data_IF_298831297550
#
_entry.id   IF_298831297550
#
_cell.length_a   1.000
_cell.length_b   1.000
_cell.length_c   1.000
_cell.angle_alpha   90.00
_cell.angle_beta   90.00
_cell.angle_gamma   90.00
#
_symmetry.space_group_name_H-M   'P 1'
#
loop_
_entity.id
_entity.type
_entity.pdbx_description
1 polymer ?
#
# COMPACT_ATOMS: atom_id res chain seq x y z
N UNK A 1 -9.16 14.85 -9.53
CA UNK A 1 -9.73 13.33 -9.53
C UNK A 1 -8.56 12.80 -9.21
N UNK A 2 -8.81 11.95 -7.81
CA UNK A 2 -7.28 11.48 -7.09
C UNK A 2 -6.54 10.65 -8.05
N UNK A 3 -5.47 10.62 -8.18
CA UNK A 3 -4.25 9.49 -9.28
C UNK A 3 -3.96 8.61 -8.20
N UNK A 4 -3.99 8.98 -7.46
CA UNK A 4 -3.25 8.03 -5.71
C UNK A 4 -3.67 7.56 -4.84
N UNK A 5 -3.64 6.29 -4.50
CA UNK A 5 -4.61 6.35 -3.30
C UNK A 5 -3.51 5.60 -2.48
N UNK A 6 -3.46 5.88 -1.10
CA UNK A 6 -2.66 5.89 -0.02
C UNK A 6 -3.74 4.84 0.88
N UNK A 7 -3.42 3.55 1.25
CA UNK A 7 -4.40 2.71 2.28
C UNK A 7 -3.49 2.23 3.31
N UNK A 8 -4.19 1.90 3.82
CA UNK A 8 -3.49 1.21 5.02
C UNK A 8 -4.78 0.25 5.88
N UNK A 9 -4.13 -1.05 6.66
CA UNK A 9 -4.74 -1.56 7.48
C UNK A 9 -5.53 -1.22 8.85
N UNK A 10 -5.00 0.01 9.32
CA UNK A 10 -5.06 0.60 10.59
C UNK A 10 -4.42 1.82 10.60
N UNK A 11 -5.06 2.95 11.54
CA UNK A 11 -4.66 4.08 11.70
C UNK A 11 -3.38 4.03 12.23
N UNK A 12 -2.42 3.23 13.35
CA UNK A 12 -1.42 2.54 13.65
C UNK A 12 0.00 2.77 12.56
N UNK A 13 -1.03 2.58 11.28
CA UNK A 13 -0.03 2.86 10.14
C UNK A 13 0.56 3.91 9.46
N UNK A 14 -0.31 4.72 9.94
CA UNK A 14 -0.25 6.38 9.54
C UNK A 14 0.82 7.04 9.36
N UNK A 15 1.60 6.93 10.65
CA UNK A 15 3.25 7.68 10.81
C UNK A 15 4.11 7.17 9.79
N UNK A 16 3.93 5.75 8.97
CA UNK A 16 4.67 5.31 8.14
C UNK A 16 3.82 5.31 6.56
N UNK A 17 2.71 5.51 6.50
CA UNK A 17 2.06 5.71 5.25
C UNK A 17 1.82 7.36 5.10
N UNK A 18 1.92 8.26 5.46
CA UNK A 18 1.77 9.77 5.30
C UNK A 18 3.18 10.36 4.85
N UNK A 19 3.95 9.68 4.90
CA UNK A 19 5.05 10.36 4.48
C UNK A 19 5.41 9.84 2.82
N UNK A 20 4.59 8.79 2.46
CA UNK A 20 4.22 8.86 1.20
C UNK A 20 3.58 10.03 -0.01
N UNK A 21 2.47 10.50 1.18
CA UNK A 21 1.42 11.81 0.63
C UNK A 21 2.33 13.06 0.79
N UNK A 22 3.37 12.96 1.80
CA UNK A 22 4.36 14.18 1.79
C UNK A 22 5.32 14.24 0.51
N UNK A 23 5.58 13.46 -0.07
CA UNK A 23 6.38 12.88 -1.31
C UNK A 23 5.68 13.67 -2.59
N UNK A 24 4.24 13.17 -2.35
CA UNK A 24 3.33 13.62 -3.67
C UNK A 24 2.52 15.14 -3.56
N UNK A 25 2.67 15.68 -2.27
CA UNK A 25 2.48 16.99 -2.07
C UNK A 25 3.69 17.57 -3.08
N UNK A 26 4.92 17.02 -2.54
CA UNK A 26 6.12 18.05 -3.04
C UNK A 26 6.21 17.70 -4.03
N UNK A 27 5.55 16.73 -5.04
CA UNK A 27 5.62 16.14 -6.56
C UNK A 27 4.52 17.01 -6.81
N UNK A 28 3.34 17.60 -6.93
CA UNK A 28 2.09 17.99 -7.30
C UNK A 28 1.05 16.94 -7.39
N UNK A 29 1.32 15.85 -6.95
CA UNK A 29 0.52 14.72 -7.73
C UNK A 29 -0.37 14.93 -6.67
N UNK A 30 -1.79 14.67 -7.15
CA UNK A 30 -3.37 14.53 -6.32
C UNK A 30 -3.33 13.03 -5.95
N UNK A 31 -3.75 12.96 -4.30
CA UNK A 31 -3.73 11.79 -3.90
C UNK A 31 -5.20 11.31 -3.07
N UNK A 32 -5.46 10.30 -2.26
CA UNK A 32 -6.48 10.18 -1.12
C UNK A 32 -5.49 9.07 -0.11
N UNK A 33 -6.08 9.40 0.97
CA UNK A 33 -5.68 8.85 2.39
C UNK A 33 -6.28 7.73 2.92
N UNK A 34 -6.76 6.74 3.30
CA UNK A 34 -7.43 6.31 4.35
C UNK A 34 -7.18 5.00 4.69
N UNK A 35 -8.19 4.40 5.61
CA UNK A 35 -7.86 3.35 6.40
C UNK A 35 -8.92 2.89 5.49
N UNK A 36 -8.11 1.02 5.14
CA UNK A 36 -8.88 0.07 4.37
C UNK A 36 -8.22 -0.90 5.41
N UNK A 37 -9.25 -2.14 6.29
CA UNK A 37 -8.66 -2.89 6.52
C UNK A 37 -9.34 -4.40 5.92
N UNK A 38 -8.33 -5.14 5.60
CA UNK A 38 -8.55 -6.33 4.89
C UNK A 38 -9.30 -7.55 5.84
N UNK A 39 -8.99 -7.85 7.02
CA UNK A 39 -9.66 -8.63 8.36
C UNK A 39 -10.89 -7.80 8.98
N UNK A 40 -10.85 -6.19 9.19
CA UNK A 40 -12.24 -5.29 9.96
C UNK A 40 -12.98 -5.06 8.85
N UNK A 41 -12.68 -4.89 7.79
CA UNK A 41 -13.65 -3.81 7.00
C UNK A 41 -13.58 -4.59 5.21
N UNK A 42 -13.57 -6.14 5.56
CA UNK A 42 -13.58 -6.60 4.34
C UNK A 42 -14.05 -6.35 2.63
N UNK A 43 -15.41 -6.22 2.75
CA UNK A 43 -16.65 -5.37 1.99
C UNK A 43 -15.82 -3.79 1.49
N UNK A 44 -15.29 -3.39 2.15
CA UNK A 44 -15.32 -1.90 1.96
C UNK A 44 -13.41 -2.10 1.08
N UNK A 45 -12.69 -3.26 1.89
CA UNK A 45 -11.41 -3.47 0.74
C UNK A 45 -12.13 -3.68 -0.71
N UNK A 46 -13.21 -4.56 -0.89
CA UNK A 46 -13.88 -5.31 -2.18
C UNK A 46 -13.98 -4.13 -3.15
N UNK A 47 -15.04 -3.15 -2.69
CA UNK A 47 -15.44 -1.95 -3.03
C UNK A 47 -14.56 -0.60 -3.58
N UNK A 48 -13.49 -1.32 -2.74
CA UNK A 48 -12.17 -0.26 -2.86
C UNK A 48 -11.67 -0.18 -4.22
N UNK A 49 -11.05 -1.47 -4.43
CA UNK A 49 -10.50 -2.25 -5.24
C UNK A 49 -11.25 -2.27 -6.60
N UNK A 50 -12.66 -2.52 -6.41
CA UNK A 50 -13.15 -2.41 -7.91
C UNK A 50 -13.59 -1.32 -7.85
N UNK A 51 -13.77 -0.51 -7.69
CA UNK A 51 -14.14 0.55 -8.02
C UNK A 51 -12.60 1.85 -8.44
N UNK A 52 -11.20 1.56 -7.88
CA UNK A 52 -10.23 1.56 -7.94
C UNK A 52 -9.95 2.03 -9.45
N UNK A 53 -9.72 1.78 -10.57
CA UNK A 53 -9.96 2.39 -12.02
C UNK A 53 -10.95 2.66 -12.63
N UNK A 54 -12.23 3.05 -11.96
CA UNK A 54 -13.08 3.67 -12.37
C UNK A 54 -12.93 5.20 -11.95
N UNK A 55 -12.62 5.01 -11.13
CA UNK A 55 -12.22 6.05 -9.66
C UNK A 55 -11.07 6.75 -10.61
N UNK A 56 -10.13 6.28 -11.48
CA UNK A 56 -9.38 6.93 -12.06
C UNK A 56 -7.73 7.12 -11.15
N UNK A 57 -7.72 6.06 -10.57
CA UNK A 57 -6.43 5.51 -9.59
C UNK A 57 -6.05 5.10 -10.74
N UNK A 58 -4.24 5.44 -10.49
CA UNK A 58 -2.93 5.12 -11.82
C UNK A 58 -2.22 4.21 -10.17
N UNK A 59 -1.91 4.14 -9.75
CA UNK A 59 -1.65 3.17 -8.56
C UNK A 59 -1.77 3.53 -6.87
N UNK A 60 -2.03 2.28 -6.40
CA UNK A 60 -2.33 2.40 -5.26
C UNK A 60 -1.13 1.82 -4.11
N UNK A 61 -0.72 2.55 -2.81
CA UNK A 61 0.22 2.15 -2.33
C UNK A 61 -0.37 2.07 -1.34
N UNK A 62 -0.32 0.64 -0.62
CA UNK A 62 -0.81 -0.08 0.06
C UNK A 62 -0.36 -0.52 1.78
N UNK A 63 -0.05 -0.34 2.71
CA UNK A 63 0.74 -0.47 3.73
C UNK A 63 -0.17 -1.14 4.65
N UNK A 64 0.63 -2.73 5.45
CA UNK A 64 0.29 -3.27 6.44
C UNK A 64 1.28 -3.87 6.92
N UNK A 65 0.86 -4.38 8.48
CA UNK A 65 1.65 -4.78 9.22
C UNK A 65 1.31 -6.51 10.07
N UNK A 66 2.01 -7.15 10.54
CA UNK A 66 1.83 -8.34 10.31
C UNK A 66 1.29 -9.55 9.98
N UNK A 67 0.36 -10.05 9.94
CA UNK A 67 -0.33 -10.79 8.72
C UNK A 67 -1.09 -9.30 7.66
N UNK A 68 0.10 -8.73 6.66
CA UNK A 68 -0.52 -8.12 5.88
C UNK A 68 -0.93 -8.19 4.55
N UNK A 69 -2.01 -9.01 4.52
CA UNK A 69 -2.95 -9.38 3.57
C UNK A 69 -3.59 -8.70 2.49
N UNK A 70 -3.31 -7.16 2.98
CA UNK A 70 -4.25 -5.94 2.59
C UNK A 70 -3.84 -6.17 0.81
N UNK A 71 -1.95 -5.29 0.98
CA UNK A 71 -1.70 -5.29 -0.87
C UNK A 71 -2.56 -6.83 -1.48
N UNK A 72 -1.85 -8.18 -1.12
CA UNK A 72 -2.02 -9.26 -1.97
C UNK A 72 -3.89 -9.53 -2.29
N UNK A 73 -4.71 -8.42 -1.10
CA UNK A 73 -6.15 -8.96 -1.70
C UNK A 73 -6.71 -8.04 -2.15
N UNK A 74 -5.90 -6.64 -2.46
CA UNK A 74 -6.10 -5.35 -3.44
C UNK A 74 -6.08 -6.12 -5.10
N UNK A 75 -4.68 -6.23 -4.83
CA UNK A 75 -4.55 -7.38 -6.31
C UNK A 75 -4.77 -8.11 -6.81
N UNK A 76 -5.87 -9.08 -6.16
CA UNK A 76 -6.64 -9.76 -6.68
C UNK A 76 -7.90 -9.21 -7.60
N UNK A 77 -8.52 -7.72 -7.16
CA UNK A 77 -9.69 -7.53 -7.38
C UNK A 77 -9.53 -6.24 -8.17
N UNK A 78 -8.59 -5.79 -8.48
CA UNK A 78 -7.97 -4.74 -9.39
C UNK A 78 -7.44 -4.66 -10.46
N UNK A 79 -7.31 -4.30 -11.69
CA UNK A 79 -5.94 -4.22 -12.69
C UNK A 79 -4.90 -3.05 -12.38
N UNK A 80 -5.41 -1.82 -11.24
CA UNK A 80 -4.32 -1.00 -10.98
C UNK A 80 -3.51 -1.53 -10.20
N UNK A 81 -2.40 -0.99 -10.30
CA UNK A 81 -1.08 -1.66 -9.86
C UNK A 81 -0.79 -1.30 -8.37
N UNK A 82 -0.23 -2.54 -8.01
CA UNK A 82 -0.36 -2.31 -5.94
C UNK A 82 1.52 -2.21 -5.45
N UNK A 83 0.98 -1.54 -4.76
CA UNK A 83 3.31 -1.37 -4.39
C UNK A 83 2.51 -1.75 -2.55
N UNK A 84 2.80 -2.73 -2.26
CA UNK A 84 3.07 -3.06 -0.92
C UNK A 84 4.11 -2.63 -0.18
N UNK A 85 3.97 -1.91 1.09
CA UNK A 85 4.69 -1.97 2.32
C UNK A 85 4.67 -2.59 3.20
N UNK A 86 5.45 -3.17 3.44
CA UNK A 86 5.31 -3.66 4.73
C UNK A 86 5.90 -2.86 5.90
N UNK A 87 4.64 -2.87 7.02
CA UNK A 87 4.83 -1.76 8.53
C UNK A 87 5.45 -3.16 9.15
N UNK A 88 6.75 -1.72 9.99
CA UNK A 88 7.02 -2.83 10.99
C UNK A 88 6.08 -3.23 11.84
N UNK A 89 6.36 -4.74 12.85
CA UNK A 89 5.46 -5.22 13.31
C UNK A 89 5.89 -5.31 15.06
N UNK A 90 5.17 -5.58 15.79
CA UNK A 90 5.99 -5.63 17.21
C UNK A 90 6.63 -6.52 17.79
N UNK A 91 6.36 -7.70 16.99
CA UNK A 91 7.12 -8.84 17.27
C UNK A 91 7.88 -9.50 16.88
N UNK A 92 7.94 -9.32 15.45
CA UNK A 92 9.03 -9.89 14.33
C UNK A 92 9.60 -8.85 13.31
N UNK A 93 9.32 -7.23 13.77
CA UNK A 93 10.08 -5.93 13.53
C UNK A 93 9.53 -5.73 12.08
N UNK A 94 8.35 -6.52 11.30
CA UNK A 94 8.25 -6.27 9.99
C UNK A 94 8.74 -7.51 9.41
N UNK A 95 9.45 -8.56 9.32
CA UNK A 95 9.76 -10.00 8.42
C UNK A 95 8.30 -10.47 8.53
N UNK A 96 7.67 -10.74 9.32
CA UNK A 96 6.04 -11.22 8.89
C UNK A 96 5.53 -10.16 8.19
N UNK A 97 5.15 -8.93 8.27
CA UNK A 97 4.88 -7.80 7.05
C UNK A 97 5.35 -8.22 5.61
N UNK A 98 6.47 -8.42 5.47
CA UNK A 98 7.60 -8.78 4.53
C UNK A 98 7.15 -10.08 3.83
N UNK A 99 6.84 -11.24 4.07
CA UNK A 99 6.92 -12.40 4.28
C UNK A 99 5.28 -12.32 3.73
N UNK A 100 4.82 -11.94 3.95
CA UNK A 100 2.81 -12.01 3.65
C UNK A 100 2.54 -11.00 2.85
N UNK A 101 3.67 -10.01 2.14
CA UNK A 101 2.84 -9.19 0.44
C UNK A 101 4.22 -9.97 -0.05
N UNK A 102 5.08 -9.88 0.15
CA UNK A 102 6.10 -10.64 -1.51
C UNK A 102 6.14 -11.79 -2.08
N UNK A 103 5.41 -12.95 -0.85
CA UNK A 103 5.40 -14.22 -1.72
C UNK A 103 3.90 -14.58 -2.49
N UNK A 104 3.73 -13.63 -3.63
CA UNK A 104 2.67 -13.38 -4.22
C UNK A 104 2.77 -15.03 -4.84
N UNK A 105 1.29 -15.24 -5.54
CA UNK A 105 0.77 -16.29 -6.28
C UNK A 105 1.10 -15.60 -7.35
N UNK A 106 1.41 -16.30 -8.91
CA UNK A 106 1.46 -16.70 -9.96
C UNK A 106 0.27 -15.66 -10.95
N UNK A 107 0.34 -14.78 -11.40
CA UNK A 107 -0.92 -14.04 -11.65
C UNK A 107 -1.61 -12.72 -11.21
N UNK A 108 -1.33 -12.71 -10.15
CA UNK A 108 -1.42 -11.33 -8.96
C UNK A 108 -0.55 -10.87 -8.22
N UNK A 109 0.08 -10.12 -9.22
CA UNK A 109 1.84 -9.27 -8.99
C UNK A 109 1.42 -8.18 -7.95
N UNK A 110 2.37 -7.89 -6.67
CA UNK A 110 2.35 -6.96 -5.91
C UNK A 110 3.96 -6.28 -5.44
N UNK A 111 4.51 -5.00 -5.96
CA UNK A 111 5.90 -4.61 -5.92
C UNK A 111 6.21 -4.42 -4.73
N UNK A 112 6.74 -4.97 -3.97
CA UNK A 112 7.31 -5.24 -2.70
C UNK A 112 8.31 -4.34 -1.79
N UNK A 113 7.99 -3.21 -1.15
CA UNK A 113 9.07 -1.98 -0.91
C UNK A 113 9.57 -2.52 0.40
N UNK A 114 10.49 -2.04 0.84
CA UNK A 114 11.59 -2.54 2.17
C UNK A 114 10.70 -2.16 3.80
N UNK A 115 10.82 -2.56 4.74
CA UNK A 115 10.43 -2.88 5.44
C UNK A 115 10.33 -1.39 6.45
N UNK A 116 9.28 -0.40 6.68
CA UNK A 116 9.07 0.66 7.02
C UNK A 116 9.86 2.10 6.31
N UNK A 117 10.13 1.80 4.71
CA UNK A 117 10.97 2.14 3.95
C UNK A 117 10.37 3.66 3.12
N UNK A 118 8.73 3.66 2.92
CA UNK A 118 8.46 4.80 2.23
C UNK A 118 9.38 6.12 2.38
N UNK A 119 9.54 6.50 3.29
CA UNK A 119 10.28 7.37 3.75
C UNK A 119 11.71 7.64 3.24
N UNK A 120 12.53 6.66 2.66
CA UNK A 120 13.32 6.65 2.30
C UNK A 120 13.90 6.49 0.61
N UNK A 121 13.23 5.71 0.57
CA UNK A 121 12.64 5.88 -1.00
C UNK A 121 12.68 7.11 -1.98
N UNK A 122 12.15 8.23 -0.99
CA UNK A 122 11.69 9.70 -1.31
C UNK A 122 13.05 10.53 -0.67
N UNK A 123 13.75 9.79 -0.17
CA UNK A 123 14.64 11.31 0.44
C UNK A 123 16.71 11.22 -0.29
N UNK A 124 16.13 10.60 -1.32
CA UNK A 124 17.01 10.29 -2.08
C UNK A 124 17.76 9.06 -3.23
N UNK A 125 16.95 7.72 -3.42
CA UNK A 125 16.75 7.09 -3.87
C UNK A 125 16.20 6.94 -5.18
N UNK A 126 16.50 7.64 -6.37
CA UNK A 126 15.67 7.33 -7.57
C UNK A 126 16.23 5.95 -7.82
N UNK A 127 14.74 5.31 -7.87
CA UNK A 127 14.84 3.95 -8.13
C UNK A 127 15.01 4.21 -9.46
N UNK A 128 15.74 4.29 -10.60
CA UNK A 128 15.75 3.52 -11.83
C UNK A 128 15.36 2.15 -11.91
N UNK A 129 13.97 1.86 -12.42
CA UNK A 129 14.20 1.03 -13.43
C UNK A 129 14.66 0.86 -14.35
#
# INVERSE_FOLDING_TARGET
MKKIGIIMGSDSDLPVMKEAGAILDALGVDYEITVVSAHRTPKRLMEYSESAASRGLEVIIAGAGGAAHLPGMLASKTIVPIFGVPVASKYLRGEDSLYSIVQMPKGVPVATFAIGLLCKLCTGAVVTF
#
